data_IF_189921197970
#
_entry.id   IF_189921197970
#
_cell.length_a   1.000
_cell.length_b   1.000
_cell.length_c   1.000
_cell.angle_alpha   90.00
_cell.angle_beta   90.00
_cell.angle_gamma   90.00
#
_symmetry.space_group_name_H-M   'P 1'
#
loop_
_entity.id
_entity.type
_entity.pdbx_description
1 polymer ?
#
# COMPACT_ATOMS: atom_id res chain seq x y z
N UNK A 1 -13.15 -16.12 -13.41
CA UNK A 1 -12.71 -14.85 -12.46
C UNK A 1 -12.32 -13.84 -13.31
N UNK A 2 -12.36 -12.41 -13.26
CA UNK A 2 -12.34 -11.37 -13.95
C UNK A 2 -11.58 -10.84 -13.07
N UNK A 3 -10.68 -9.77 -13.83
CA UNK A 3 -9.54 -8.91 -13.23
C UNK A 3 -9.42 -7.37 -13.90
N UNK A 4 -9.91 -6.43 -13.05
CA UNK A 4 -9.61 -5.35 -13.91
C UNK A 4 -8.92 -4.62 -13.10
N UNK A 5 -8.16 -3.67 -13.52
CA UNK A 5 -7.04 -2.73 -12.75
C UNK A 5 -7.40 -1.31 -13.38
N UNK A 6 -7.85 -0.24 -12.12
CA UNK A 6 -7.70 0.94 -12.16
C UNK A 6 -7.37 1.48 -11.00
N UNK A 7 -6.65 2.83 -11.50
CA UNK A 7 -6.34 3.68 -10.66
C UNK A 7 -7.10 4.48 -9.80
N UNK A 8 -6.74 4.69 -8.42
CA UNK A 8 -7.87 5.30 -7.61
C UNK A 8 -7.03 6.31 -6.58
N UNK A 9 -7.51 7.60 -6.88
CA UNK A 9 -6.32 8.53 -5.27
C UNK A 9 -6.45 7.80 -4.11
N UNK A 10 -5.40 8.08 -3.48
CA UNK A 10 -5.85 7.95 -1.80
C UNK A 10 -6.99 8.82 -1.15
N UNK A 11 -7.20 9.78 -1.43
CA UNK A 11 -8.42 10.32 -1.25
C UNK A 11 -9.69 9.82 -1.34
N UNK A 12 -9.80 8.87 -2.58
CA UNK A 12 -11.10 8.47 -2.92
C UNK A 12 -10.67 6.83 -2.13
N UNK A 13 -9.71 6.28 -2.42
CA UNK A 13 -9.75 4.65 -0.81
C UNK A 13 -9.80 5.21 0.52
N UNK A 14 -9.73 6.62 0.79
CA UNK A 14 -10.05 6.84 2.79
C UNK A 14 -11.45 6.94 2.64
N UNK A 15 -11.66 8.01 1.58
CA UNK A 15 -13.33 8.01 1.83
C UNK A 15 -14.49 6.55 1.75
N UNK A 16 -13.92 5.77 0.76
CA UNK A 16 -14.84 4.43 0.69
C UNK A 16 -14.19 3.36 1.55
N UNK A 17 -13.22 3.44 2.43
CA UNK A 17 -12.62 2.88 3.64
C UNK A 17 -13.66 2.93 4.91
N UNK A 18 -14.18 4.63 5.05
CA UNK A 18 -14.45 5.20 5.78
C UNK A 18 -16.40 5.57 5.97
N UNK A 19 -16.96 4.98 4.39
CA UNK A 19 -17.95 4.68 4.08
C UNK A 19 -18.49 3.51 4.07
N UNK A 20 -17.37 2.40 4.42
CA UNK A 20 -17.58 0.80 4.37
C UNK A 20 -17.71 0.18 3.21
N UNK A 21 -17.78 1.13 2.09
CA UNK A 21 -17.63 0.65 0.97
C UNK A 21 -16.47 0.12 0.29
N UNK A 22 -15.02 -0.35 1.01
CA UNK A 22 -14.17 -1.05 1.29
C UNK A 22 -13.76 -1.17 2.65
N UNK A 23 -13.45 -3.06 2.70
CA UNK A 23 -13.96 -3.57 3.98
C UNK A 23 -11.78 -4.32 3.72
N UNK A 24 -11.23 -3.80 4.81
CA UNK A 24 -9.91 -4.33 4.80
C UNK A 24 -9.82 -5.74 5.67
N UNK A 25 -10.67 -6.01 5.86
CA UNK A 25 -11.08 -7.63 5.85
C UNK A 25 -9.78 -8.20 6.98
N UNK A 26 -9.26 -7.08 8.21
CA UNK A 26 -8.65 -8.31 9.18
C UNK A 26 -8.51 -10.06 9.32
N UNK A 27 -9.22 -10.48 9.13
CA UNK A 27 -9.40 -11.84 9.38
C UNK A 27 -8.60 -12.34 7.96
N UNK A 28 -8.60 -11.76 7.34
CA UNK A 28 -7.72 -12.28 6.16
C UNK A 28 -5.93 -12.02 6.49
N UNK A 29 -5.99 -11.01 7.38
CA UNK A 29 -4.47 -11.23 7.84
C UNK A 29 -3.89 -11.92 8.27
N UNK A 30 -3.21 -13.03 7.84
CA UNK A 30 -2.17 -14.24 8.12
C UNK A 30 -1.07 -13.86 8.53
N UNK A 31 -0.50 -12.77 7.74
CA UNK A 31 0.73 -12.16 7.87
C UNK A 31 1.20 -11.37 9.10
N UNK A 32 2.35 -10.99 9.04
CA UNK A 32 2.92 -10.02 10.52
C UNK A 32 2.25 -8.42 10.40
N UNK A 33 1.18 -8.46 11.36
CA UNK A 33 1.32 -6.47 11.37
C UNK A 33 2.06 -6.07 11.48
N UNK A 34 2.13 -4.78 10.80
CA UNK A 34 3.09 -3.94 10.46
C UNK A 34 3.38 -3.07 11.81
N UNK A 35 4.93 -3.16 11.83
CA UNK A 35 5.25 -1.99 13.06
C UNK A 35 4.79 -0.33 12.43
N UNK A 36 5.21 0.30 13.28
CA UNK A 36 4.59 1.89 12.96
C UNK A 36 6.38 2.07 11.82
N UNK A 37 6.78 1.25 12.28
CA UNK A 37 8.13 1.84 11.19
C UNK A 37 8.04 1.01 9.69
N UNK A 38 7.15 0.28 9.30
CA UNK A 38 6.84 -0.13 8.40
C UNK A 38 5.86 0.41 7.73
N UNK A 39 5.05 1.30 8.38
CA UNK A 39 4.05 2.41 7.98
C UNK A 39 4.81 3.08 7.57
N UNK A 40 5.75 4.16 8.76
CA UNK A 40 6.34 5.10 8.05
C UNK A 40 6.81 4.76 6.62
N UNK A 41 7.72 3.90 6.30
CA UNK A 41 8.74 3.30 5.39
C UNK A 41 7.70 3.33 3.79
N UNK A 42 6.45 2.75 3.64
CA UNK A 42 5.33 3.32 2.65
C UNK A 42 4.88 4.40 2.83
N UNK A 43 4.75 5.37 3.83
CA UNK A 43 4.24 6.84 3.70
C UNK A 43 5.13 7.98 2.87
N UNK A 44 6.81 7.51 3.31
CA UNK A 44 7.80 7.81 2.71
C UNK A 44 8.09 7.71 1.47
N UNK A 45 7.66 6.58 0.40
CA UNK A 45 7.70 6.40 -0.70
C UNK A 45 6.31 6.70 -1.45
N UNK A 46 5.28 7.23 -0.99
CA UNK A 46 4.18 8.08 -1.72
C UNK A 46 4.59 9.49 -1.18
N UNK A 47 5.49 9.25 -0.57
CA UNK A 47 5.79 11.26 -0.69
C UNK A 47 7.00 11.13 -1.24
N UNK A 48 7.96 10.38 -1.74
CA UNK A 48 8.85 10.70 -2.69
C UNK A 48 7.96 10.52 -3.81
N UNK A 49 6.73 9.88 -4.55
CA UNK A 49 6.39 9.55 -5.39
C UNK A 49 6.91 8.34 -6.20
N UNK A 50 7.51 7.21 -5.37
CA UNK A 50 7.43 5.98 -5.68
C UNK A 50 6.17 5.29 -5.81
N UNK A 51 6.48 4.05 -6.63
CA UNK A 51 5.52 3.41 -6.26
C UNK A 51 5.46 2.45 -5.49
N UNK A 52 4.27 2.08 -5.33
CA UNK A 52 3.88 0.70 -4.27
C UNK A 52 3.13 -0.22 -5.03
N UNK A 53 3.17 -1.63 -4.11
CA UNK A 53 2.40 -2.64 -4.77
C UNK A 53 1.12 -2.23 -5.01
N UNK A 54 0.06 -3.08 -5.86
CA UNK A 54 -1.23 -2.88 -6.16
C UNK A 54 -1.60 -3.48 -5.10
N UNK A 55 -3.32 -2.84 -4.84
CA UNK A 55 -4.08 -3.52 -3.79
C UNK A 55 -5.08 -4.35 -4.50
N UNK A 56 -5.45 -5.49 -4.42
CA UNK A 56 -5.95 -6.32 -4.45
C UNK A 56 -7.55 -6.34 -3.65
N UNK A 57 -9.02 -6.39 -4.30
CA UNK A 57 -9.94 -6.46 -4.06
C UNK A 57 -10.95 -7.71 -4.79
N UNK A 58 -12.15 -7.67 -3.34
CA UNK A 58 -13.06 -8.98 -4.26
C UNK A 58 -14.08 -7.92 -4.27
N UNK A 59 -15.21 -7.91 -5.64
CA UNK A 59 -16.24 -7.49 -5.21
C UNK A 59 -16.62 -8.31 -4.85
N UNK A 60 -17.92 -7.98 -3.83
CA UNK A 60 -18.86 -8.85 -3.57
C UNK A 60 -20.55 -8.83 -4.30
N UNK A 61 -21.99 -9.16 -3.61
CA UNK A 61 -22.81 -9.10 -4.19
C UNK A 61 -23.25 -8.48 -3.79
N UNK A 62 -22.73 -7.81 -2.43
CA UNK A 62 -23.21 -6.36 -1.60
C UNK A 62 -23.32 -4.90 -1.94
N UNK A 63 -22.34 -4.99 -3.04
CA UNK A 63 -21.17 -4.18 -3.75
C UNK A 63 -20.55 -3.28 -2.88
N UNK A 64 -20.12 -4.06 -2.05
CA UNK A 64 -18.31 -3.79 -0.69
C UNK A 64 -17.30 -4.38 -2.04
N UNK A 65 -16.06 -4.08 -1.99
CA UNK A 65 -14.69 -4.47 -2.15
C UNK A 65 -14.02 -4.93 -1.07
N UNK A 66 -14.13 -6.08 -0.76
CA UNK A 66 -13.11 -6.87 0.27
C UNK A 66 -11.78 -6.74 0.03
N UNK A 67 -10.66 -5.92 0.45
CA UNK A 67 -9.88 -6.15 0.25
C UNK A 67 -9.00 -8.35 0.48
N UNK A 68 -8.00 -8.17 -0.58
CA UNK A 68 -7.50 -9.56 -0.22
C UNK A 68 -6.05 -9.39 -0.47
N UNK A 69 -5.69 -8.13 -0.81
CA UNK A 69 -3.76 -8.22 -0.62
C UNK A 69 -3.70 -6.62 -0.12
N UNK A 70 -3.18 -6.03 0.47
CA UNK A 70 -2.56 -4.61 0.67
C UNK A 70 -2.97 -4.15 2.00
N UNK A 71 -3.89 -4.60 2.80
CA UNK A 71 -4.22 -4.59 4.04
C UNK A 71 -3.42 -3.56 4.83
N UNK A 72 -2.84 -4.23 5.25
CA UNK A 72 -1.38 -3.27 6.10
C UNK A 72 -1.26 -1.96 5.52
N UNK A 73 -1.34 -1.88 3.90
CA UNK A 73 -1.01 -0.77 3.03
C UNK A 73 -2.20 0.09 2.65
N UNK A 74 -3.26 0.10 2.99
CA UNK A 74 -4.13 0.88 3.20
C UNK A 74 -4.73 1.35 4.91
N UNK A 75 -4.25 0.21 5.75
CA UNK A 75 -4.34 0.62 7.30
C UNK A 75 -2.86 1.78 7.58
N UNK A 76 -1.71 1.90 6.90
CA UNK A 76 -0.81 2.66 6.85
C UNK A 76 -1.51 4.29 6.28
N UNK A 77 -1.67 3.79 5.42
CA UNK A 77 -2.54 5.26 4.73
C UNK A 77 -3.43 6.17 5.44
N UNK A 78 -4.72 5.12 5.69
CA UNK A 78 -5.57 5.89 6.92
C UNK A 78 -4.92 6.21 8.07
N UNK A 79 -3.79 5.49 8.80
CA UNK A 79 -3.39 6.41 9.99
C UNK A 79 -2.61 7.00 10.23
N UNK A 80 -1.68 7.32 8.59
CA UNK A 80 -1.43 8.37 8.49
C UNK A 80 -1.87 9.45 8.14
N UNK A 81 -3.11 9.68 7.83
CA UNK A 81 -4.39 10.88 7.29
C UNK A 81 -4.90 11.00 8.36
N UNK A 82 -5.07 10.34 9.22
CA UNK A 82 -5.92 10.28 10.91
C UNK A 82 -4.78 10.84 11.85
N UNK A 83 -3.99 11.37 11.22
CA UNK A 83 -2.70 11.90 12.27
C UNK A 83 -2.06 11.19 13.42
N UNK A 84 -2.47 9.07 13.50
CA UNK A 84 -2.02 8.64 14.29
C UNK A 84 -0.78 8.46 14.29
N UNK A 85 0.11 8.45 12.85
CA UNK A 85 1.51 8.11 12.57
C UNK A 85 2.06 9.36 12.07
N UNK A 86 3.10 9.59 12.27
CA UNK A 86 4.17 11.06 11.78
C UNK A 86 4.94 10.27 10.50
N UNK A 87 5.77 11.56 9.92
CA UNK A 87 6.54 11.07 9.16
C UNK A 87 7.99 10.75 9.67
N UNK A 88 8.63 9.67 9.03
CA UNK A 88 9.68 9.57 9.52
C UNK A 88 10.89 9.97 8.13
N UNK A 89 11.36 11.50 8.53
CA UNK A 89 12.35 11.98 7.56
C UNK A 89 13.75 11.52 7.12
N UNK A 90 13.64 10.30 7.84
CA UNK A 90 15.56 9.90 8.44
C UNK A 90 15.86 8.68 7.22
N UNK A 91 14.58 8.03 6.58
CA UNK A 91 14.68 7.02 6.08
C UNK A 91 15.69 6.89 4.88
N UNK A 92 16.33 6.09 4.60
CA UNK A 92 17.36 5.86 3.33
C UNK A 92 16.70 5.73 2.38
N UNK A 93 17.06 6.29 0.89
CA UNK A 93 18.27 7.21 0.72
C UNK A 93 17.89 8.69 1.17
N UNK A 94 18.81 8.67 1.75
CA UNK A 94 18.76 10.56 2.72
C UNK A 94 18.07 11.23 1.32
N UNK A 95 17.18 11.87 1.50
CA UNK A 95 16.72 13.23 0.81
C UNK A 95 16.10 14.34 1.49
N UNK A 96 16.64 15.41 1.01
CA UNK A 96 16.92 16.95 2.00
C UNK A 96 15.81 17.65 1.90
N UNK A 97 14.26 17.34 1.00
CA UNK A 97 13.34 17.73 0.88
C UNK A 97 11.81 16.84 2.06
N UNK A 98 12.65 15.57 2.29
CA UNK A 98 11.93 14.93 2.82
C UNK A 98 12.17 15.11 4.07
N UNK A 99 14.10 15.42 4.87
CA UNK A 99 14.41 15.26 5.97
C UNK A 99 13.37 16.42 6.66
N UNK A 100 13.65 17.57 6.58
CA UNK A 100 12.04 18.43 6.39
C UNK A 100 10.58 18.38 6.94
N UNK A 101 10.77 16.99 6.73
CA UNK A 101 8.95 16.75 7.16
C UNK A 101 9.54 15.78 8.10
N UNK A 102 10.42 15.84 8.83
CA UNK A 102 10.73 14.94 9.93
C UNK A 102 9.80 14.94 10.93
N UNK A 103 8.84 14.40 11.85
CA UNK A 103 8.09 13.98 12.78
C UNK A 103 6.68 14.72 12.19
N UNK A 104 6.52 15.19 11.49
CA UNK A 104 5.08 15.94 10.64
C UNK A 104 3.82 14.90 10.64
N UNK A 105 3.11 15.17 11.44
CA UNK A 105 1.78 14.47 11.16
C UNK A 105 1.11 15.06 9.60
N UNK A 106 0.24 14.27 9.46
CA UNK A 106 -0.37 15.32 7.95
C UNK A 106 -1.25 16.39 8.14
N UNK A 107 -1.72 16.58 9.38
CA UNK A 107 -2.00 17.80 9.58
C UNK A 107 -1.18 18.91 9.56
N UNK A 108 0.14 18.95 9.74
CA UNK A 108 1.23 20.24 9.86
C UNK A 108 1.33 19.92 8.57
N UNK A 109 1.50 19.18 7.35
CA UNK A 109 1.95 19.17 5.97
C UNK A 109 1.71 20.59 5.50
N UNK A 110 1.89 21.33 4.83
CA UNK A 110 1.93 22.70 3.69
C UNK A 110 0.84 22.09 3.38
N UNK A 111 -0.21 22.64 2.55
CA UNK A 111 -1.61 21.72 1.81
C UNK A 111 -1.17 21.57 0.15
N UNK A 112 0.07 21.96 -0.52
CA UNK A 112 0.73 21.38 -1.53
C UNK A 112 1.23 19.75 -0.99
N UNK A 113 1.53 19.25 0.46
CA UNK A 113 2.08 17.94 0.42
C UNK A 113 1.24 17.28 0.70
N UNK A 114 -0.43 18.09 1.72
CA UNK A 114 -1.07 17.21 1.63
C UNK A 114 -1.80 16.77 0.04
N UNK A 115 -2.00 17.92 -0.43
CA UNK A 115 -2.53 16.94 -1.71
C UNK A 115 -1.51 16.57 -2.55
N UNK A 116 -0.61 16.64 -2.26
CA UNK A 116 0.22 15.24 -3.35
C UNK A 116 -0.10 14.00 -2.57
N UNK A 117 -0.22 13.64 -1.35
CA UNK A 117 -0.62 12.45 -0.46
C UNK A 117 -2.13 12.41 -0.83
N UNK A 118 -3.03 13.33 -1.32
CA UNK A 118 -4.30 12.79 -1.46
C UNK A 118 -4.46 12.40 -2.80
N UNK A 119 -4.03 13.07 -3.85
CA UNK A 119 -3.59 12.83 -5.42
C UNK A 119 -2.90 11.75 -5.81
N UNK A 120 -2.12 11.03 -4.73
CA UNK A 120 -1.58 9.65 -5.27
C UNK A 120 -1.93 8.46 -5.60
N UNK A 121 -2.13 8.14 -6.64
CA UNK A 121 -2.35 7.26 -7.21
C UNK A 121 -2.27 6.23 -7.14
N UNK A 122 -2.95 4.96 -6.76
CA UNK A 122 -2.57 3.62 -6.38
C UNK A 122 -3.57 2.71 -7.22
N UNK A 123 -2.62 1.60 -8.04
CA UNK A 123 -3.28 0.69 -8.50
C UNK A 123 -4.10 -0.61 -8.21
N UNK A 124 -5.54 -0.37 -7.81
CA UNK A 124 -6.23 -1.21 -7.37
C UNK A 124 -7.10 -2.54 -8.65
N UNK A 125 -6.06 -3.98 -8.44
CA UNK A 125 -7.22 -5.06 -9.07
C UNK A 125 -8.34 -5.41 -8.35
N UNK A 126 -9.46 -5.16 -9.04
CA UNK A 126 -10.77 -5.61 -9.05
C UNK A 126 -11.08 -7.07 -9.09
N UNK A 127 -11.55 -8.20 -8.49
CA UNK A 127 -11.68 -9.38 -8.66
C UNK A 127 -12.98 -9.40 -8.86
N UNK A 128 -13.48 -10.24 -9.84
CA UNK A 128 -15.49 -10.37 -10.05
C UNK A 128 -15.50 -12.00 -10.55
N UNK A 129 -16.72 -12.13 -10.32
CA UNK A 129 -16.86 -13.32 -11.24
C UNK A 129 -16.45 -14.60 -11.02
N UNK A 130 -15.44 -14.84 -9.31
CA UNK A 130 -14.07 -15.92 -8.08
C UNK A 130 -15.26 -16.85 -8.49
N UNK A 131 -14.34 -17.95 -8.58
CA UNK A 131 -15.51 -19.31 -7.76
C UNK A 131 -15.14 -19.17 -6.07
N UNK A 132 -15.73 -19.99 -5.27
CA UNK A 132 -15.22 -19.51 -3.58
C UNK A 132 -13.80 -20.19 -3.70
N UNK A 133 -13.02 -20.98 -4.38
CA UNK A 133 -11.57 -21.00 -4.11
C UNK A 133 -10.64 -20.40 -4.52
N UNK A 134 -11.88 -19.78 -5.59
CA UNK A 134 -10.27 -18.96 -6.38
C UNK A 134 -9.52 -17.08 -5.40
N UNK A 135 -10.16 -16.88 -3.96
CA UNK A 135 -9.58 -16.08 -3.75
C UNK A 135 -8.29 -16.73 -2.97
N UNK A 136 -8.55 -17.35 -1.89
CA UNK A 136 -8.20 -17.47 -1.52
C UNK A 136 -6.50 -18.51 -1.95
N UNK A 137 -6.77 -19.38 -3.11
CA UNK A 137 -5.37 -19.50 -3.93
C UNK A 137 -4.51 -18.36 -4.40
N UNK A 138 -5.69 -17.40 -4.78
CA UNK A 138 -4.93 -16.09 -5.34
C UNK A 138 -4.17 -15.48 -3.84
N UNK A 139 -4.39 -15.31 -2.97
CA UNK A 139 -3.54 -14.58 -1.59
C UNK A 139 -2.68 -15.34 -1.64
N UNK A 140 -2.70 -16.39 -1.43
CA UNK A 140 -1.05 -17.86 -1.57
C UNK A 140 -0.21 -17.28 -2.23
N UNK A 141 -0.89 -17.53 -3.67
CA UNK A 141 -0.03 -16.92 -4.54
C UNK A 141 0.87 -15.74 -4.51
N UNK A 142 -0.13 -14.78 -4.08
CA UNK A 142 0.69 -13.53 -4.26
C UNK A 142 1.04 -13.35 -3.19
N UNK A 143 1.38 -14.00 -1.74
CA UNK A 143 2.19 -13.66 -0.80
C UNK A 143 3.17 -14.99 -0.26
N UNK A 144 3.83 -15.55 -1.79
CA UNK A 144 4.58 -16.79 -1.55
C UNK A 144 5.95 -16.29 -2.12
N UNK A 145 6.93 -16.24 -0.92
CA UNK A 145 7.93 -15.87 -1.57
C UNK A 145 8.39 -16.66 -3.07
N UNK A 146 9.22 -15.34 -3.64
CA UNK A 146 9.64 -16.51 -4.97
C UNK A 146 10.71 -16.48 -4.67
N UNK A 147 11.36 -18.02 -4.81
CA UNK A 147 12.91 -18.11 -4.68
C UNK A 147 13.65 -18.05 -5.93
N UNK A 148 14.60 -17.09 -5.95
CA UNK A 148 15.37 -16.86 -6.34
C UNK A 148 16.80 -17.65 -6.86
N UNK A 149 16.86 -17.95 -8.23
CA UNK A 149 18.39 -18.72 -8.22
C UNK A 149 19.38 -17.96 -7.91
N UNK A 150 20.24 -19.21 -7.99
CA UNK A 150 22.02 -18.12 -7.58
C UNK A 150 22.14 -16.82 -8.48
N UNK A 151 22.15 -17.40 -9.73
CA UNK A 151 22.50 -16.09 -10.60
C UNK A 151 21.46 -15.03 -11.07
N UNK A 152 20.40 -15.16 -10.22
CA UNK A 152 19.65 -14.21 -9.93
C UNK A 152 19.77 -13.11 -9.03
N UNK A 153 20.22 -14.19 -7.49
CA UNK A 153 20.51 -13.11 -6.35
C UNK A 153 21.63 -12.30 -6.92
N UNK A 154 22.51 -12.96 -7.27
CA UNK A 154 23.91 -12.44 -7.98
C UNK A 154 23.71 -10.81 -8.38
N UNK A 155 22.47 -11.44 -9.95
CA UNK A 155 22.73 -10.10 -10.80
C UNK A 155 21.65 -8.67 -9.65
N UNK A 156 20.89 -9.23 -9.15
CA UNK A 156 20.26 -8.27 -7.75
C UNK A 156 20.98 -7.78 -7.05
N UNK A 157 22.55 -8.50 -7.11
CA UNK A 157 23.36 -7.42 -6.54
C UNK A 157 24.15 -6.82 -6.57
N UNK A 158 24.70 -7.05 -8.09
CA UNK A 158 25.26 -6.14 -9.02
C UNK A 158 24.53 -5.16 -9.59
N UNK A 159 23.58 -5.03 -9.66
CA UNK A 159 22.21 -3.86 -10.33
C UNK A 159 22.45 -3.19 -9.13
N UNK A 160 22.52 -3.26 -7.65
CA UNK A 160 22.29 -2.27 -6.37
C UNK A 160 24.01 -2.23 -6.42
N UNK A 161 24.53 -2.49 -6.87
CA UNK A 161 26.23 -2.12 -6.18
C UNK A 161 26.98 -1.01 -7.59
N UNK A 162 26.46 -1.32 -8.85
CA UNK A 162 26.62 -0.25 -10.18
C UNK A 162 25.77 0.80 -9.88
N UNK A 163 25.24 0.96 -8.88
CA UNK A 163 24.41 2.48 -8.39
C UNK A 163 25.71 3.62 -7.78
#
# INVERSE_FOLDING_TARGET
MKCESTDLEIETLISRIKNGDIDLQPDFQRGEIWTVQKKQKLIDSILRGWKIPPIHVIHNSHAIDEVLDGQQRLAAIRDFFDNIICIDGDIQPEDSIISTLNGLHYRDLSKEWQRRFRQYSIVVIRLTECRPEEPAELFYRLNQPMALTSAEQRNAYIGVTRE
#
